data_IF_669630739563
#
_entry.id   IF_669630739563
#
_cell.length_a   1.000
_cell.length_b   1.000
_cell.length_c   1.000
_cell.angle_alpha   90.00
_cell.angle_beta   90.00
_cell.angle_gamma   90.00
#
_symmetry.space_group_name_H-M   'P 1'
#
loop_
_entity.id
_entity.type
_entity.pdbx_description
1 polymer ?
#
# COMPACT_ATOMS: atom_id res chain seq x y z
N UNK A 1 -0.42 -3.60 8.21
CA UNK A 1 0.32 -3.35 7.28
C UNK A 1 -0.22 -5.00 7.04
N UNK A 2 -0.91 -5.20 5.66
CA UNK A 2 -1.30 -5.97 4.79
C UNK A 2 -0.54 -6.95 3.92
N UNK A 3 -0.50 -8.27 3.77
CA UNK A 3 0.71 -9.15 3.14
C UNK A 3 -0.33 -9.77 1.88
N UNK A 4 0.16 -9.54 0.80
CA UNK A 4 0.10 -10.07 -0.09
C UNK A 4 0.87 -11.31 -0.75
N UNK A 5 0.30 -12.61 -1.68
CA UNK A 5 1.26 -13.55 -1.93
C UNK A 5 2.38 -14.01 -0.78
N UNK A 6 1.97 -14.06 0.46
CA UNK A 6 2.77 -15.20 1.06
C UNK A 6 1.74 -16.18 1.36
N UNK A 7 3.14 -17.21 1.08
CA UNK A 7 2.51 -18.96 0.60
C UNK A 7 2.29 -19.13 -0.84
N UNK A 8 1.50 -20.66 -1.13
CA UNK A 8 1.94 -21.27 -2.17
C UNK A 8 0.69 -20.56 -3.51
N UNK A 9 -0.05 -19.41 -3.43
CA UNK A 9 -0.65 -18.73 -4.15
C UNK A 9 0.03 -18.26 -5.29
N UNK A 10 -0.87 -18.82 -6.55
CA UNK A 10 -0.33 -18.21 -7.69
C UNK A 10 -0.50 -17.52 -8.16
N UNK A 11 -1.74 -16.23 -7.31
CA UNK A 11 -2.45 -15.33 -7.50
C UNK A 11 -1.98 -14.26 -8.35
N UNK A 12 -1.73 -13.00 -8.76
CA UNK A 12 -1.11 -11.73 -8.81
C UNK A 12 -1.50 -11.22 -7.91
N UNK A 13 -0.70 -10.97 -7.15
CA UNK A 13 -0.32 -10.42 -5.36
C UNK A 13 -0.58 -9.09 -5.52
N UNK A 14 0.43 -8.32 -6.64
CA UNK A 14 0.15 -6.85 -7.02
C UNK A 14 -1.24 -6.29 -7.42
N UNK A 15 -1.80 -7.28 -8.04
CA UNK A 15 -3.42 -6.65 -8.26
C UNK A 15 -4.18 -6.81 -7.28
N UNK A 16 -4.00 -7.92 -6.57
CA UNK A 16 -5.04 -7.99 -5.29
C UNK A 16 -4.55 -7.19 -4.44
N UNK A 17 -3.47 -6.50 -3.87
CA UNK A 17 -2.87 -5.70 -3.07
C UNK A 17 -3.61 -4.14 -3.68
N UNK A 18 -3.52 -3.76 -4.70
CA UNK A 18 -3.88 -2.46 -5.29
C UNK A 18 -5.62 -2.62 -5.15
N UNK A 19 -6.04 -3.64 -5.72
CA UNK A 19 -7.75 -3.62 -5.69
C UNK A 19 -8.09 -3.78 -4.11
N UNK A 20 -7.53 -4.31 -3.11
CA UNK A 20 -7.58 -3.99 -2.31
C UNK A 20 -7.93 -2.85 -1.40
N UNK A 21 -6.79 -2.26 -1.91
CA UNK A 21 -6.40 -0.26 -1.35
C UNK A 21 -7.38 0.09 -2.16
N UNK A 22 -7.57 -0.22 -3.34
CA UNK A 22 -9.34 0.59 -3.81
C UNK A 22 -10.59 0.10 -2.80
N UNK A 23 -10.32 -1.19 -2.57
CA UNK A 23 -12.52 -1.07 -1.72
C UNK A 23 -11.95 -0.66 -0.24
N UNK A 24 -10.70 -0.92 0.15
CA UNK A 24 -10.42 -0.28 1.43
C UNK A 24 -10.67 1.88 1.52
N UNK A 25 -10.67 2.09 0.31
CA UNK A 25 -10.59 4.20 -0.44
C UNK A 25 -11.86 4.08 -0.36
N UNK A 26 -12.95 3.11 -0.82
CA UNK A 26 -14.73 3.38 -1.45
C UNK A 26 -15.25 3.15 0.22
N UNK A 27 -14.90 2.23 0.87
CA UNK A 27 -15.30 1.66 2.13
C UNK A 27 -15.25 2.86 3.17
N UNK A 28 -14.28 3.77 3.24
CA UNK A 28 -13.71 5.26 4.09
C UNK A 28 -14.88 5.99 3.48
N UNK A 29 -14.70 6.32 2.36
CA UNK A 29 -15.67 7.37 1.64
C UNK A 29 -16.72 7.22 2.24
N UNK A 30 -17.76 5.60 2.17
CA UNK A 30 -19.06 5.45 2.46
C UNK A 30 -19.03 6.15 3.69
N UNK A 31 -18.23 5.45 4.85
CA UNK A 31 -17.81 5.85 6.52
C UNK A 31 -18.14 7.07 6.71
N UNK A 32 -17.44 8.08 5.39
CA UNK A 32 -16.79 9.51 5.68
C UNK A 32 -18.59 10.52 5.34
N UNK A 33 -19.45 9.93 4.60
CA UNK A 33 -20.99 9.82 4.70
C UNK A 33 -21.53 9.74 5.56
N UNK A 34 -21.12 9.00 6.18
CA UNK A 34 -22.06 8.29 7.37
C UNK A 34 -21.85 9.12 8.31
N UNK A 35 -20.54 9.51 8.66
CA UNK A 35 -20.33 10.47 9.74
C UNK A 35 -20.63 11.58 9.21
N UNK A 36 -20.36 12.71 8.15
CA UNK A 36 -20.81 13.63 7.56
C UNK A 36 -22.54 13.60 8.37
N UNK A 37 -22.66 12.91 8.17
CA UNK A 37 -24.56 13.12 8.30
C UNK A 37 -24.67 13.32 9.83
N UNK A 38 -24.24 12.75 10.68
CA UNK A 38 -24.02 12.58 11.72
C UNK A 38 -23.10 13.70 12.58
N UNK A 39 -22.86 14.52 11.92
CA UNK A 39 -22.19 15.97 12.28
C UNK A 39 -20.48 15.47 12.60
N UNK A 40 -20.07 14.62 12.10
CA UNK A 40 -18.48 14.36 12.75
C UNK A 40 -18.15 14.43 11.57
N UNK A 41 -16.52 14.88 12.14
CA UNK A 41 -15.19 15.08 10.84
C UNK A 41 -15.00 13.63 10.33
N UNK A 42 -14.63 13.69 8.91
CA UNK A 42 -13.74 12.63 8.10
C UNK A 42 -12.87 12.46 8.65
N UNK A 43 -12.95 10.74 8.56
CA UNK A 43 -11.47 9.67 8.40
C UNK A 43 -10.61 9.71 7.12
N UNK A 44 -9.53 10.46 7.14
CA UNK A 44 -8.49 10.29 5.99
C UNK A 44 -7.48 9.33 6.37
N UNK A 45 -7.15 8.90 4.97
CA UNK A 45 -6.17 7.50 5.74
C UNK A 45 -5.18 7.78 4.37
N UNK A 46 -4.01 6.85 4.45
CA UNK A 46 -3.11 7.09 2.94
C UNK A 46 -2.71 5.95 2.65
N UNK A 47 -2.76 4.94 1.93
CA UNK A 47 -2.12 3.38 1.81
C UNK A 47 -0.86 3.65 0.43
N UNK A 48 0.27 3.10 1.14
CA UNK A 48 1.60 2.96 0.37
C UNK A 48 1.54 1.32 -0.04
N UNK A 49 1.70 1.14 -1.56
CA UNK A 49 1.86 -0.49 -1.73
C UNK A 49 3.54 -0.47 -2.41
N UNK A 50 4.32 -1.34 -1.53
CA UNK A 50 5.63 -1.94 -2.70
C UNK A 50 5.38 -3.40 -2.69
N UNK A 51 6.28 -3.99 -3.55
CA UNK A 51 6.40 -5.23 -4.23
C UNK A 51 7.92 -5.53 -3.88
N UNK A 52 8.50 -6.67 -3.41
CA UNK A 52 9.93 -7.31 -3.25
C UNK A 52 9.74 -8.19 -2.60
N UNK A 53 11.33 -8.64 -2.38
CA UNK A 53 11.58 -9.76 -1.40
C UNK A 53 10.97 -9.26 -0.16
N UNK A 54 10.96 -10.14 0.72
CA UNK A 54 10.62 -10.38 2.39
C UNK A 54 10.79 -11.31 2.71
N UNK A 55 11.17 -11.74 4.32
CA UNK A 55 11.04 -13.06 4.87
C UNK A 55 9.78 -12.88 5.48
N UNK A 56 8.71 -13.77 5.72
CA UNK A 56 7.50 -14.05 6.21
C UNK A 56 7.49 -15.56 6.95
N UNK A 57 6.75 -14.69 8.29
CA UNK A 57 7.13 -15.63 9.29
C UNK A 57 6.71 -15.72 10.62
N UNK A 58 6.78 -16.62 11.69
CA UNK A 58 6.25 -16.30 13.07
C UNK A 58 7.74 -15.57 13.71
N UNK A 59 7.74 -14.37 14.04
CA UNK A 59 8.81 -13.62 14.83
C UNK A 59 8.17 -13.29 16.10
N UNK A 60 9.04 -13.33 17.43
CA UNK A 60 8.92 -12.99 18.34
C UNK A 60 9.09 -14.09 19.38
N UNK A 61 8.95 -13.78 20.80
CA UNK A 61 9.09 -14.67 21.50
C UNK A 61 8.38 -16.22 22.05
N UNK A 62 8.28 -16.94 22.40
CA UNK A 62 7.13 -18.21 22.90
C UNK A 62 6.06 -17.72 23.34
N UNK A 63 6.59 -16.74 23.65
CA UNK A 63 5.18 -16.05 24.58
C UNK A 63 4.38 -14.68 23.66
N UNK A 64 5.09 -14.81 22.73
CA UNK A 64 4.47 -13.28 21.51
C UNK A 64 5.36 -13.96 20.20
N UNK A 65 4.19 -14.59 19.19
CA UNK A 65 4.36 -14.76 18.34
C UNK A 65 3.66 -13.91 17.45
N UNK A 66 4.03 -13.36 16.40
CA UNK A 66 3.33 -12.73 15.43
C UNK A 66 3.88 -12.92 14.10
N UNK A 67 2.92 -13.59 13.43
CA UNK A 67 3.30 -13.68 11.88
C UNK A 67 2.65 -12.13 11.15
N UNK A 68 4.33 -12.01 10.23
CA UNK A 68 4.59 -11.07 9.46
C UNK A 68 5.65 -10.55 8.61
N UNK A 69 5.96 -9.78 7.77
CA UNK A 69 6.90 -9.55 7.06
C UNK A 69 7.91 -9.11 7.26
N UNK A 70 9.31 -9.40 7.08
CA UNK A 70 10.47 -8.24 7.81
C UNK A 70 11.41 -8.68 6.59
N UNK A 71 11.92 -6.78 6.04
CA UNK A 71 12.84 -6.28 4.98
C UNK A 71 12.84 -5.23 4.66
N UNK A 72 13.57 -4.90 4.06
CA UNK A 72 13.59 -3.76 3.22
C UNK A 72 12.63 -3.36 2.45
N UNK A 73 11.81 -4.25 1.77
CA UNK A 73 10.31 -4.07 1.12
C UNK A 73 9.24 -3.53 1.96
N UNK A 74 9.68 -4.22 3.47
CA UNK A 74 8.42 -3.36 4.31
C UNK A 74 8.49 -1.93 4.47
N UNK A 75 9.67 -2.06 4.75
CA UNK A 75 10.28 -0.63 5.18
C UNK A 75 10.00 0.56 3.82
N UNK A 76 10.42 0.21 2.85
CA UNK A 76 9.97 1.32 1.54
C UNK A 76 8.26 1.45 1.55
N UNK A 77 7.90 0.12 2.00
CA UNK A 77 5.86 0.11 1.73
C UNK A 77 5.87 1.59 2.72
N UNK A 78 5.83 1.31 3.84
CA UNK A 78 5.77 2.23 4.85
C UNK A 78 6.13 3.68 4.42
N UNK A 79 7.75 4.13 4.08
CA UNK A 79 7.90 5.29 3.30
C UNK A 79 6.86 5.48 2.15
N UNK A 80 6.94 5.06 1.38
CA UNK A 80 5.50 5.22 0.50
C UNK A 80 4.24 5.63 0.85
N UNK A 81 3.79 5.02 2.16
CA UNK A 81 2.84 5.45 2.85
C UNK A 81 2.69 6.77 3.54
N UNK A 82 4.11 7.31 3.55
CA UNK A 82 4.13 8.59 4.05
C UNK A 82 4.09 9.67 3.32
N UNK A 83 4.44 9.24 1.90
CA UNK A 83 4.39 10.03 0.73
C UNK A 83 2.55 10.40 0.63
N UNK A 84 1.62 10.04 1.16
CA UNK A 84 0.57 10.01 0.65
C UNK A 84 0.32 11.65 1.34
N UNK A 85 0.23 11.80 2.10
CA UNK A 85 -0.12 13.72 2.90
C UNK A 85 1.06 14.24 1.81
N UNK A 86 2.53 13.89 1.57
CA UNK A 86 3.09 15.33 1.10
C UNK A 86 2.21 15.69 -0.23
N UNK A 87 2.27 14.54 -1.10
CA UNK A 87 1.87 14.01 -2.53
C UNK A 87 0.23 14.59 -3.01
N UNK A 88 -0.59 14.14 -1.60
CA UNK A 88 -2.15 14.38 -1.63
C UNK A 88 -2.47 13.56 -2.51
N UNK A 89 -2.53 12.51 -2.24
CA UNK A 89 -2.95 11.27 -2.99
C UNK A 89 -2.96 10.33 -1.75
N UNK A 90 -4.49 9.38 -1.95
CA UNK A 90 -4.30 8.49 -1.12
C UNK A 90 -3.85 7.15 -0.94
N UNK A 91 -3.59 6.77 -2.56
CA UNK A 91 -3.36 5.49 -2.67
C UNK A 91 -1.88 5.38 -3.70
N UNK A 92 -0.81 5.33 -3.12
CA UNK A 92 0.60 5.23 -4.17
C UNK A 92 1.04 3.81 -4.16
N UNK A 93 1.36 4.05 -5.23
CA UNK A 93 2.24 2.32 -5.43
C UNK A 93 3.97 2.77 -6.27
N UNK A 94 4.67 1.78 -6.14
CA UNK A 94 6.14 2.12 -6.38
C UNK A 94 5.87 1.33 -8.20
N UNK A 95 6.60 1.82 -8.99
CA UNK A 95 6.43 1.14 -9.98
C UNK A 95 6.77 -0.56 -10.68
N UNK A 96 7.46 -1.50 -9.42
CA UNK A 96 7.38 -2.62 -9.02
C UNK A 96 5.80 -2.83 -9.13
N UNK A 97 5.16 -2.14 -8.66
CA UNK A 97 3.60 -3.05 -8.13
C UNK A 97 2.82 -1.95 -9.23
N UNK A 98 3.12 -1.26 -10.34
CA UNK A 98 2.27 -1.07 -10.93
C UNK A 98 2.73 -2.18 -12.46
N UNK A 99 4.15 -2.25 -12.48
CA UNK A 99 4.33 -3.25 -14.06
C UNK A 99 3.46 -4.76 -13.76
N UNK A 100 3.36 -5.05 -12.17
CA UNK A 100 2.89 -6.31 -11.79
C UNK A 100 1.46 -6.72 -11.55
N UNK A 101 0.43 -5.72 -11.48
CA UNK A 101 -0.68 -5.43 -11.06
C UNK A 101 -1.62 -5.51 -12.69
N UNK A 102 -0.62 -5.01 -13.66
CA UNK A 102 -1.79 -5.32 -15.43
C UNK A 102 -2.04 -3.83 -14.90
N UNK A 103 -3.00 -3.79 -16.11
CA UNK A 103 -3.98 -2.76 -16.94
C UNK A 103 -5.29 -2.71 -16.20
N UNK A 104 -6.11 -3.30 -15.18
CA UNK A 104 -7.29 -3.05 -15.04
C UNK A 104 -7.52 -1.83 -13.67
N UNK A 105 -6.23 -1.11 -13.69
CA UNK A 105 -6.38 -0.34 -13.01
C UNK A 105 -5.80 1.67 -13.71
N UNK A 106 -6.37 2.32 -13.32
CA UNK A 106 -5.66 3.40 -13.53
C UNK A 106 -4.37 4.51 -13.00
N UNK A 107 -3.60 4.27 -13.26
CA UNK A 107 -1.96 4.85 -12.84
C UNK A 107 -1.81 5.95 -13.21
N UNK A 108 -1.67 7.32 -12.13
CA UNK A 108 -0.96 8.33 -12.85
C UNK A 108 0.16 8.44 -12.38
N UNK A 109 1.18 8.79 -12.97
CA UNK A 109 2.74 8.83 -12.73
C UNK A 109 2.71 10.16 -12.09
N UNK A 110 3.57 10.20 -10.83
CA UNK A 110 3.55 11.27 -10.25
C UNK A 110 5.72 11.52 -10.14
N UNK A 111 5.54 12.86 -9.97
CA UNK A 111 7.32 13.24 -9.52
C UNK A 111 8.18 12.09 -9.41
N UNK A 112 9.13 11.59 -9.61
CA UNK A 112 10.13 10.57 -8.69
C UNK A 112 10.58 11.13 -7.65
N UNK A 113 10.20 10.13 -6.81
CA UNK A 113 10.60 10.08 -5.17
C UNK A 113 12.08 9.65 -4.84
N UNK A 114 12.71 10.63 -3.61
CA UNK A 114 13.68 9.97 -2.92
C UNK A 114 13.33 9.10 -1.79
N UNK A 115 13.63 7.93 -1.67
CA UNK A 115 12.56 6.89 -1.33
C UNK A 115 13.80 6.48 -0.28
N UNK A 116 14.12 6.13 0.98
CA UNK A 116 15.32 5.51 1.99
C UNK A 116 14.94 3.97 1.79
N UNK A 117 16.28 3.44 1.62
CA UNK A 117 15.68 2.11 1.30
C UNK A 117 15.91 1.29 0.04
N UNK A 118 15.94 2.47 -1.32
CA UNK A 118 16.09 2.38 -2.62
C UNK A 118 17.11 3.27 -3.17
N UNK A 119 17.83 2.65 -4.19
CA UNK A 119 19.13 3.39 -4.75
C UNK A 119 18.15 4.32 -5.53
N UNK A 120 18.78 5.53 -5.75
CA UNK A 120 18.12 6.83 -6.50
C UNK A 120 16.54 6.92 -6.29
N UNK A 121 16.33 7.64 -7.21
CA UNK A 121 14.74 8.30 -7.21
C UNK A 121 14.01 6.85 -8.01
N UNK A 122 12.66 6.83 -7.32
CA UNK A 122 11.71 6.01 -7.37
C UNK A 122 10.11 6.42 -7.98
N UNK A 123 10.01 5.51 -9.13
CA UNK A 123 9.07 6.29 -10.12
C UNK A 123 7.71 5.92 -8.95
N UNK A 124 6.72 7.11 -8.51
CA UNK A 124 5.68 6.75 -7.95
C UNK A 124 4.53 6.47 -8.82
N UNK A 125 3.46 6.10 -8.24
CA UNK A 125 1.83 6.46 -9.41
C UNK A 125 0.78 6.38 -8.03
N UNK A 126 0.12 7.27 -8.43
CA UNK A 126 -1.78 7.19 -8.26
C UNK A 126 -2.24 6.35 -8.57
N UNK A 127 -2.78 5.86 -7.70
CA UNK A 127 -4.34 5.21 -8.05
C UNK A 127 -5.30 5.82 -7.74
N UNK A 128 -6.14 5.67 -9.19
CA UNK A 128 -7.42 6.12 -9.46
C UNK A 128 -8.26 5.43 -8.52
N UNK A 129 -9.31 5.57 -8.01
CA UNK A 129 -10.37 4.71 -7.60
C UNK A 129 -12.02 4.89 -7.56
#
# INVERSE_FOLDING_TARGET
MAIFGAGDSVSNHARDAVSAGCEILRAVKGLNDELAAKGRAPIQIGIGIHSGPAIVGSVGSPQRLEFTAIGNTVNVASRIQGLTKTVGRPLLVTEAVRDRAGGSFTFEELSPQEVRGIAGRVMIFAVSV
#
